data_IF_820211080417
#
_entry.id   IF_820211080417
#
_cell.length_a   1.000
_cell.length_b   1.000
_cell.length_c   1.000
_cell.angle_alpha   90.00
_cell.angle_beta   90.00
_cell.angle_gamma   90.00
#
_symmetry.space_group_name_H-M   'P 1'
#
loop_
_entity.id
_entity.type
_entity.pdbx_description
1 polymer ?
#
# COMPACT_ATOMS: atom_id res chain seq x y z
N UNK A 1 5.92 39.19 30.92
CA UNK A 1 5.97 38.04 31.06
C UNK A 1 5.06 37.73 29.51
N UNK A 2 6.07 36.91 29.12
CA UNK A 2 5.07 36.43 27.60
C UNK A 2 5.04 35.27 27.78
N UNK A 3 4.06 34.65 27.21
CA UNK A 3 3.38 33.45 27.15
C UNK A 3 3.68 33.10 26.14
N UNK A 4 4.66 32.29 25.26
CA UNK A 4 5.27 31.40 24.14
C UNK A 4 3.61 30.50 23.82
N UNK A 5 3.14 31.09 22.66
CA UNK A 5 2.04 29.37 22.29
C UNK A 5 2.93 28.27 21.10
N UNK A 6 2.33 27.63 21.79
CA UNK A 6 3.09 26.36 21.46
C UNK A 6 3.11 26.11 19.72
N UNK A 7 3.91 26.28 18.82
CA UNK A 7 3.60 25.89 17.55
C UNK A 7 3.02 24.38 16.83
N UNK A 8 2.13 24.41 16.92
CA UNK A 8 1.18 23.10 16.37
C UNK A 8 0.98 22.86 14.82
N UNK A 9 1.76 23.30 13.89
CA UNK A 9 1.70 23.60 12.60
C UNK A 9 1.78 22.09 11.55
N UNK A 10 3.08 21.50 12.51
CA UNK A 10 3.15 20.52 11.30
C UNK A 10 2.16 19.32 11.51
N UNK A 11 2.49 18.56 12.94
CA UNK A 11 1.44 17.38 12.99
C UNK A 11 -0.02 17.23 12.18
N UNK A 12 -0.90 18.62 12.40
CA UNK A 12 -2.05 18.91 12.08
C UNK A 12 -2.10 18.65 10.77
N UNK A 13 -0.90 19.07 9.74
CA UNK A 13 -1.33 19.29 8.09
C UNK A 13 -0.93 17.98 7.55
N UNK A 14 -0.56 16.80 8.38
CA UNK A 14 -0.11 15.59 7.84
C UNK A 14 -1.30 15.11 8.48
N UNK A 15 -2.21 14.93 9.47
CA UNK A 15 -3.20 13.90 10.07
C UNK A 15 -4.28 14.30 8.98
N UNK A 16 -4.36 16.01 8.61
CA UNK A 16 -5.65 16.33 7.61
C UNK A 16 -5.76 15.81 6.52
N UNK A 17 -3.85 15.72 5.84
CA UNK A 17 -3.84 14.95 4.28
C UNK A 17 -4.23 13.90 4.53
N UNK A 18 -3.42 12.78 5.56
CA UNK A 18 -4.15 11.19 5.81
C UNK A 18 -5.83 11.26 5.50
N UNK A 19 -6.30 12.02 6.74
CA UNK A 19 -7.93 11.87 6.31
C UNK A 19 -8.56 12.21 4.73
N UNK A 20 -8.27 12.89 4.20
CA UNK A 20 -8.38 13.22 2.55
C UNK A 20 -7.90 12.53 2.00
N UNK A 21 -6.64 11.75 1.90
CA UNK A 21 -6.40 10.47 0.99
C UNK A 21 -7.24 9.53 1.65
N UNK A 22 -7.63 8.94 2.87
CA UNK A 22 -8.51 7.68 3.23
C UNK A 22 -10.04 8.19 2.77
N UNK A 23 -10.23 9.33 2.68
CA UNK A 23 -11.41 9.62 2.70
C UNK A 23 -11.52 9.07 0.51
N UNK A 24 -10.37 9.78 0.28
CA UNK A 24 -10.30 9.57 -1.40
C UNK A 24 -10.51 8.20 -1.62
N UNK A 25 -9.31 7.47 -1.23
CA UNK A 25 -9.56 5.86 -1.20
C UNK A 25 -11.15 5.31 -1.16
N UNK A 26 -11.39 5.47 -0.26
CA UNK A 26 -13.08 4.85 0.48
C UNK A 26 -13.82 5.21 -0.94
N UNK A 27 -13.79 6.35 -1.76
CA UNK A 27 -14.07 6.43 -2.65
C UNK A 27 -14.31 5.90 -3.77
N UNK A 28 -12.82 5.44 -4.38
CA UNK A 28 -11.78 5.11 -5.59
C UNK A 28 -12.60 3.81 -5.32
N UNK A 29 -12.43 3.32 -4.41
CA UNK A 29 -12.45 1.68 -4.04
C UNK A 29 -14.54 1.38 -4.29
N UNK A 30 -14.86 2.13 -3.84
CA UNK A 30 -17.25 2.27 -4.33
C UNK A 30 -17.17 2.49 -5.03
N UNK A 31 -16.82 3.35 -5.96
CA UNK A 31 -17.37 3.92 -7.13
C UNK A 31 -16.14 4.21 -8.49
N UNK A 32 -15.30 3.92 -7.87
CA UNK A 32 -14.07 3.86 -9.22
C UNK A 32 -13.20 5.74 -9.23
N UNK A 33 -12.64 5.56 -10.01
CA UNK A 33 -11.35 6.98 -9.68
C UNK A 33 -12.59 8.00 -11.17
N UNK A 34 -13.06 7.70 -11.79
CA UNK A 34 -14.12 8.24 -13.09
C UNK A 34 -15.06 9.28 -11.92
N UNK A 35 -15.66 8.39 -11.11
CA UNK A 35 -16.66 9.05 -10.38
C UNK A 35 -16.43 10.01 -9.03
N UNK A 36 -14.73 9.81 -8.88
CA UNK A 36 -14.22 10.65 -8.19
C UNK A 36 -14.17 12.50 -8.31
N UNK A 37 -15.08 13.06 -7.28
CA UNK A 37 -14.94 14.65 -7.62
C UNK A 37 -14.09 15.27 -5.82
N UNK A 38 -13.26 15.87 -5.63
CA UNK A 38 -12.77 16.72 -5.24
C UNK A 38 -13.86 17.24 -3.69
N UNK A 39 -15.45 17.53 -3.91
CA UNK A 39 -16.31 17.54 -3.27
C UNK A 39 -17.22 16.80 -2.54
N UNK A 40 -17.26 15.26 -3.57
CA UNK A 40 -17.35 14.03 -2.52
C UNK A 40 -16.57 13.69 -1.48
N UNK A 41 -15.05 14.05 -2.21
CA UNK A 41 -14.15 13.71 -0.83
C UNK A 41 -13.72 14.60 0.49
N UNK A 42 -14.12 15.92 0.00
CA UNK A 42 -14.27 16.61 1.14
C UNK A 42 -15.05 16.43 1.94
N UNK A 43 -16.49 16.00 1.57
CA UNK A 43 -17.76 15.71 2.42
C UNK A 43 -17.45 14.33 3.13
N UNK A 44 -17.09 13.60 2.63
CA UNK A 44 -16.20 11.99 2.94
C UNK A 44 -15.24 12.33 4.09
N UNK A 45 -14.58 13.60 3.70
CA UNK A 45 -13.61 13.61 4.92
C UNK A 45 -13.54 14.54 5.90
N UNK A 46 -14.83 15.39 6.01
CA UNK A 46 -15.51 16.12 6.91
C UNK A 46 -14.67 17.68 6.65
N UNK A 47 -14.17 18.00 5.78
CA UNK A 47 -13.48 19.54 5.86
C UNK A 47 -14.14 20.13 4.55
N UNK A 48 -14.23 21.32 4.47
CA UNK A 48 -14.70 22.40 3.65
C UNK A 48 -13.98 22.21 2.15
N UNK A 49 -15.12 23.08 0.75
CA UNK A 49 -14.80 22.70 0.01
C UNK A 49 -13.43 23.42 -0.06
N UNK A 50 -13.36 25.04 0.17
CA UNK A 50 -12.11 25.47 0.20
C UNK A 50 -11.10 24.83 0.89
N UNK A 51 -10.99 24.30 1.85
CA UNK A 51 -9.96 23.41 2.52
C UNK A 51 -9.33 22.29 1.42
N UNK A 52 -10.06 21.30 1.08
CA UNK A 52 -9.94 20.62 -0.01
C UNK A 52 -9.23 21.20 -1.54
N UNK A 53 -9.43 22.17 -1.56
CA UNK A 53 -8.85 22.70 -3.01
C UNK A 53 -7.72 23.70 -2.94
N UNK A 54 -7.52 23.81 -1.30
CA UNK A 54 -5.80 24.04 -1.16
C UNK A 54 -5.08 23.48 -0.72
N UNK A 55 -5.49 21.92 -0.69
CA UNK A 55 -4.67 20.48 -0.85
C UNK A 55 -4.34 20.24 -1.84
N UNK A 56 -5.13 20.22 -3.01
CA UNK A 56 -5.68 19.59 -3.90
C UNK A 56 -6.04 20.38 -5.14
N UNK A 57 -4.90 20.65 -6.04
CA UNK A 57 -5.48 21.57 -7.52
C UNK A 57 -6.48 21.15 -8.24
N UNK A 58 -6.31 19.73 -8.57
CA UNK A 58 -7.10 18.64 -9.07
C UNK A 58 -7.55 17.65 -8.79
N UNK A 59 -8.25 16.78 -9.52
CA UNK A 59 -8.67 15.06 -9.09
C UNK A 59 -7.32 14.42 -9.48
N UNK A 60 -6.72 15.04 -10.69
CA UNK A 60 -5.25 14.02 -10.74
C UNK A 60 -3.95 14.31 -9.81
N UNK A 61 -3.85 15.69 -9.58
CA UNK A 61 -3.15 15.72 -8.29
C UNK A 61 -3.51 14.74 -7.32
N UNK A 62 -5.10 14.86 -6.71
CA UNK A 62 -5.32 13.94 -5.45
C UNK A 62 -4.79 12.34 -6.21
N UNK A 63 -5.61 12.41 -7.24
CA UNK A 63 -5.43 10.64 -7.48
C UNK A 63 -3.89 10.21 -7.48
N UNK A 64 -2.48 11.40 -7.45
CA UNK A 64 -1.31 10.74 -7.78
C UNK A 64 -0.58 11.13 -6.15
N UNK A 65 -1.86 11.76 -5.29
CA UNK A 65 -1.11 12.17 -3.93
C UNK A 65 -1.83 10.67 -3.18
N UNK A 66 -2.49 10.22 -3.85
CA UNK A 66 -3.29 9.08 -2.94
C UNK A 66 -2.52 7.68 -3.16
N UNK A 67 -1.87 7.16 -4.33
CA UNK A 67 -0.68 6.19 -5.01
C UNK A 67 0.58 6.80 -4.25
N UNK A 68 0.82 7.96 -3.58
CA UNK A 68 1.68 8.21 -3.04
C UNK A 68 1.89 7.64 -1.55
N UNK A 69 0.64 7.99 -1.07
CA UNK A 69 -0.05 7.82 0.31
C UNK A 69 -0.25 6.06 0.63
N UNK A 70 -0.93 5.32 -0.57
CA UNK A 70 -0.93 3.88 -0.39
C UNK A 70 0.68 2.97 -0.39
N UNK A 71 1.64 3.87 -1.04
CA UNK A 71 2.69 3.25 -0.75
C UNK A 71 3.57 3.75 0.65
N UNK A 72 3.40 4.83 0.94
CA UNK A 72 3.84 5.15 2.76
C UNK A 72 3.16 4.00 3.58
N UNK A 73 1.67 3.78 3.54
CA UNK A 73 1.49 3.24 4.45
C UNK A 73 1.98 1.70 4.18
N UNK A 74 2.48 1.00 2.94
CA UNK A 74 2.99 -0.25 2.93
C UNK A 74 4.22 -0.22 2.97
N UNK A 75 4.87 0.48 2.74
CA UNK A 75 6.09 0.68 3.28
C UNK A 75 6.30 0.75 5.34
N UNK A 76 5.20 1.85 5.95
CA UNK A 76 5.13 1.96 7.03
C UNK A 76 4.68 0.44 7.47
N UNK A 77 3.70 -0.40 7.06
CA UNK A 77 3.51 -1.61 7.27
C UNK A 77 4.49 -2.43 7.69
N UNK A 78 5.75 -2.92 6.29
CA UNK A 78 6.74 -3.35 6.52
C UNK A 78 7.30 -2.96 7.81
N UNK A 79 8.30 -1.93 7.98
CA UNK A 79 8.89 -1.35 8.97
C UNK A 79 8.46 -1.80 10.29
N UNK A 80 7.24 -1.72 10.25
CA UNK A 80 6.52 -2.27 11.90
C UNK A 80 6.76 -3.55 11.91
N UNK A 81 6.44 -4.31 10.95
CA UNK A 81 6.20 -6.28 10.75
C UNK A 81 7.49 -6.47 11.21
N UNK A 82 8.83 -5.79 10.49
CA UNK A 82 9.86 -6.10 10.32
C UNK A 82 10.94 -5.87 11.48
N UNK A 83 10.04 -5.03 13.13
CA UNK A 83 10.96 -4.66 13.91
C UNK A 83 11.20 -5.51 14.58
N UNK A 84 11.90 -5.53 15.60
CA UNK A 84 12.56 -6.88 16.22
C UNK A 84 12.79 -8.15 15.65
N UNK A 85 12.66 -8.88 14.71
CA UNK A 85 12.33 -9.69 13.94
C UNK A 85 14.08 -9.65 12.68
N UNK A 86 14.20 -11.18 12.95
CA UNK A 86 15.52 -11.55 11.90
C UNK A 86 15.43 -12.66 10.85
N UNK A 87 15.89 -12.58 10.12
CA UNK A 87 16.19 -13.72 9.22
C UNK A 87 15.10 -14.04 8.54
N UNK A 88 14.20 -15.48 8.65
CA UNK A 88 13.65 -15.86 7.82
C UNK A 88 12.18 -15.35 8.58
N UNK A 89 12.30 -15.20 10.13
CA UNK A 89 11.03 -14.92 10.43
C UNK A 89 10.51 -13.19 9.97
N UNK A 90 11.58 -12.58 9.42
CA UNK A 90 11.65 -11.07 8.88
C UNK A 90 11.10 -11.36 7.51
N UNK A 91 11.19 -11.99 6.67
CA UNK A 91 10.96 -13.01 5.34
C UNK A 91 9.37 -12.76 5.64
N UNK A 92 9.01 -13.59 6.50
CA UNK A 92 7.62 -14.10 7.05
C UNK A 92 6.49 -12.54 7.34
N UNK A 93 7.09 -11.88 8.40
CA UNK A 93 6.55 -10.96 8.70
C UNK A 93 6.64 -10.00 7.36
N UNK A 94 7.61 -10.06 6.04
CA UNK A 94 7.11 -8.96 5.01
C UNK A 94 6.18 -9.56 4.45
N UNK A 95 6.03 -10.87 3.91
CA UNK A 95 5.37 -11.98 3.18
C UNK A 95 4.01 -11.61 3.68
N UNK A 96 3.79 -11.36 4.98
CA UNK A 96 2.38 -11.49 5.67
C UNK A 96 1.87 -9.74 5.81
N UNK A 97 2.58 -8.93 5.47
CA UNK A 97 2.32 -7.54 5.37
C UNK A 97 1.88 -7.43 3.97
N UNK A 98 2.06 -8.17 2.56
CA UNK A 98 1.87 -8.19 1.19
C UNK A 98 0.74 -8.93 1.49
N UNK A 99 0.33 -10.25 1.84
CA UNK A 99 -0.88 -11.04 1.91
C UNK A 99 -2.09 -10.21 2.43
N UNK A 100 -1.40 -9.53 3.47
CA UNK A 100 -2.54 -8.52 4.50
C UNK A 100 -2.79 -7.08 3.47
N UNK A 101 -2.21 -6.56 3.17
CA UNK A 101 -2.81 -5.49 1.79
C UNK A 101 -3.28 -5.62 0.88
N UNK A 102 -2.65 -7.01 0.52
CA UNK A 102 -4.38 -7.57 -1.21
C UNK A 102 -5.21 -7.98 -0.06
N UNK A 103 -5.41 -9.04 0.86
CA UNK A 103 -6.51 -9.06 1.82
C UNK A 103 -7.55 -7.78 2.27
N UNK A 104 -7.02 -7.24 2.40
CA UNK A 104 -7.74 -5.18 2.93
C UNK A 104 -8.55 -4.73 1.70
N UNK A 105 -7.84 -5.43 0.39
CA UNK A 105 -8.58 -4.56 -0.42
C UNK A 105 -9.90 -5.53 -1.35
N UNK A 106 -10.95 -4.61 -1.54
CA UNK A 106 -12.49 -5.20 -2.15
C UNK A 106 -11.95 -6.06 -3.56
N UNK A 107 -12.06 -7.38 -3.76
CA UNK A 107 -11.40 -8.27 -4.59
C UNK A 107 -12.13 -7.63 -6.24
N UNK A 108 -11.29 -7.26 -7.39
CA UNK A 108 -11.77 -7.23 -8.53
C UNK A 108 -12.43 -5.78 -8.74
N UNK A 109 -13.11 -5.51 -7.63
CA UNK A 109 -13.99 -4.26 -8.15
C UNK A 109 -13.38 -2.82 -8.82
N UNK A 110 -12.41 -2.77 -9.03
CA UNK A 110 -11.70 -1.52 -9.53
C UNK A 110 -11.30 -1.99 -10.53
N UNK A 111 -10.96 -2.74 -11.13
CA UNK A 111 -10.33 -3.56 -12.64
C UNK A 111 -11.79 -3.35 -13.36
N UNK A 112 -12.90 -4.35 -12.50
CA UNK A 112 -14.27 -3.90 -13.18
C UNK A 112 -14.78 -2.86 -13.78
N UNK A 113 -14.77 -1.51 -12.85
CA UNK A 113 -15.33 -0.54 -12.96
C UNK A 113 -13.85 0.23 -13.70
N UNK A 114 -13.11 0.25 -13.42
CA UNK A 114 -12.13 1.43 -13.94
C UNK A 114 -10.58 0.58 -14.68
N UNK A 115 -10.61 -0.87 -15.90
CA UNK A 115 -9.82 -1.42 -16.05
C UNK A 115 -8.26 -0.48 -16.31
N UNK A 116 -8.53 0.39 -17.40
CA UNK A 116 -7.67 1.44 -17.84
C UNK A 116 -6.62 1.99 -16.52
N UNK A 117 -7.04 2.55 -15.70
CA UNK A 117 -7.31 3.10 -14.11
C UNK A 117 -6.54 2.26 -12.82
N UNK A 118 -7.05 0.89 -13.21
CA UNK A 118 -6.64 -0.04 -12.26
C UNK A 118 -4.86 -0.70 -12.78
N UNK A 119 -5.00 -0.84 -14.31
CA UNK A 119 -3.59 -1.18 -14.49
C UNK A 119 -2.29 0.07 -14.25
N UNK A 120 -2.78 1.17 -14.82
CA UNK A 120 -1.63 2.30 -13.99
C UNK A 120 -1.44 2.30 -12.83
N UNK A 121 -2.49 1.76 -11.95
CA UNK A 121 -1.94 1.88 -10.54
C UNK A 121 -1.03 0.03 -10.55
N UNK A 122 -1.41 -0.87 -10.82
CA UNK A 122 -0.93 -1.86 -10.74
C UNK A 122 1.11 -1.91 -10.98
N UNK A 123 0.77 -0.90 -12.26
CA UNK A 123 1.85 -0.56 -13.38
C UNK A 123 2.69 0.09 -12.21
N UNK A 124 2.22 1.07 -11.90
CA UNK A 124 2.98 1.73 -10.39
C UNK A 124 3.58 1.21 -9.36
N UNK A 125 2.37 0.40 -8.32
CA UNK A 125 2.67 -0.70 -7.28
C UNK A 125 4.06 -1.79 -7.13
N UNK A 126 4.07 -2.23 -8.93
CA UNK A 126 4.55 -3.48 -8.87
C UNK A 126 6.55 -3.32 -8.59
N UNK A 127 6.54 -2.10 -9.73
CA UNK A 127 8.18 -1.74 -8.73
C UNK A 127 8.43 -1.27 -7.44
N UNK A 128 7.62 -0.52 -6.84
CA UNK A 128 7.81 -0.13 -5.56
C UNK A 128 7.65 -1.09 -4.51
N UNK A 129 7.11 -1.92 -5.01
CA UNK A 129 6.09 -3.09 -3.89
C UNK A 129 8.09 -4.51 -3.98
N UNK A 130 8.25 -4.37 -5.39
CA UNK A 130 9.57 -4.85 -5.71
C UNK A 130 10.90 -4.51 -5.15
N UNK A 131 10.84 -3.36 -4.65
CA UNK A 131 12.03 -2.43 -4.14
C UNK A 131 12.28 -2.77 -2.79
N UNK A 132 10.79 -2.45 -2.00
CA UNK A 132 10.44 -2.72 -0.56
C UNK A 132 10.74 -4.31 -0.49
N UNK A 133 10.41 -5.17 -0.81
CA UNK A 133 10.89 -6.69 -0.35
C UNK A 133 12.64 -6.81 -0.98
N UNK A 134 13.43 -6.10 -1.66
CA UNK A 134 14.32 -6.54 -2.38
C UNK A 134 15.19 -5.99 -1.03
N UNK A 135 14.72 -4.48 -0.35
CA UNK A 135 15.53 -4.48 0.92
C UNK A 135 15.47 -5.18 1.71
N UNK A 136 14.56 -5.69 2.15
CA UNK A 136 14.25 -7.09 3.07
C UNK A 136 14.70 -7.96 2.92
N UNK A 137 14.47 -8.80 1.62
CA UNK A 137 15.59 -10.06 1.49
C UNK A 137 17.26 -9.90 1.81
N UNK A 138 17.75 -8.64 1.12
CA UNK A 138 18.76 -8.19 1.60
C UNK A 138 19.47 -7.96 3.01
N UNK A 139 17.97 -7.67 3.58
CA UNK A 139 18.60 -7.59 5.48
C UNK A 139 18.82 -9.20 5.85
N UNK A 140 18.04 -9.94 5.47
CA UNK A 140 18.16 -11.36 5.75
C UNK A 140 18.77 -11.84 5.37
N UNK A 141 19.56 -11.43 4.56
CA UNK A 141 20.90 -12.22 3.69
C UNK A 141 22.33 -12.00 4.63
N UNK A 142 22.81 -10.51 5.07
CA UNK A 142 22.96 -9.87 6.08
C UNK A 142 23.04 -10.11 7.19
N UNK A 143 22.45 -10.79 8.01
CA UNK A 143 21.80 -10.55 9.28
C UNK A 143 22.44 -12.13 9.71
N UNK A 144 21.58 -13.20 9.05
CA UNK A 144 21.18 -14.98 9.09
C UNK A 144 22.15 -15.42 7.75
N UNK A 145 22.71 -14.70 7.41
CA UNK A 145 23.66 -16.00 5.97
C UNK A 145 22.09 -16.24 4.91
N UNK A 146 20.94 -16.06 5.14
CA UNK A 146 20.03 -16.66 4.26
C UNK A 146 20.56 -15.98 2.84
N UNK A 147 20.68 -17.36 2.47
CA UNK A 147 20.95 -17.69 0.93
C UNK A 147 19.59 -18.30 0.57
N UNK A 148 19.29 -17.28 -0.36
CA UNK A 148 18.27 -17.93 -1.44
C UNK A 148 19.05 -18.38 -2.64
N UNK A 149 18.84 -19.23 -3.39
CA UNK A 149 19.03 -19.94 -4.11
C UNK A 149 18.59 -18.64 -5.35
N UNK A 150 17.54 -18.41 -4.96
CA UNK A 150 17.15 -17.25 -6.07
C UNK A 150 17.53 -15.98 -6.14
N UNK A 151 17.97 -15.13 -7.10
CA UNK A 151 18.54 -13.66 -6.85
C UNK A 151 17.38 -12.96 -6.37
N UNK A 152 17.89 -12.05 -5.52
CA UNK A 152 16.75 -11.23 -4.45
C UNK A 152 15.53 -10.69 -4.71
N UNK A 153 16.00 -10.20 -6.59
CA UNK A 153 15.39 -9.31 -6.98
C UNK A 153 13.94 -10.14 -7.75
N UNK A 154 14.40 -11.40 -8.27
CA UNK A 154 13.49 -12.16 -8.98
C UNK A 154 12.11 -13.17 -7.70
N UNK A 155 13.02 -13.15 -6.91
CA UNK A 155 12.24 -13.50 -5.65
C UNK A 155 11.31 -12.20 -5.26
N UNK A 156 12.05 -11.33 -5.28
CA UNK A 156 10.86 -9.95 -4.65
C UNK A 156 9.71 -9.90 -5.86
N UNK A 157 10.24 -9.91 -7.25
CA UNK A 157 9.47 -9.85 -8.49
C UNK A 157 8.46 -11.13 -8.38
N UNK A 158 8.80 -11.88 -7.76
CA UNK A 158 7.75 -12.88 -7.57
C UNK A 158 6.44 -13.05 -6.14
N UNK A 159 7.04 -12.26 -5.29
CA UNK A 159 6.05 -12.23 -3.84
C UNK A 159 5.25 -11.06 -4.88
N UNK A 160 5.94 -9.87 -4.79
CA UNK A 160 4.82 -8.79 -5.70
C UNK A 160 4.48 -9.66 -6.87
N UNK A 161 4.19 -10.03 -7.70
CA UNK A 161 3.76 -9.97 -8.61
C UNK A 161 2.70 -11.35 -8.17
N UNK A 162 2.76 -12.21 -7.58
CA UNK A 162 1.49 -13.14 -7.09
C UNK A 162 0.55 -12.40 -6.61
N UNK A 163 1.07 -11.29 -5.25
CA UNK A 163 0.17 -10.39 -4.62
C UNK A 163 -1.29 -9.58 -5.16
N UNK A 164 0.08 -9.15 -6.42
CA UNK A 164 -0.73 -8.29 -7.47
C UNK A 164 -1.85 -8.82 -8.03
N UNK A 165 -1.23 -10.16 -8.21
CA UNK A 165 -2.43 -11.46 -9.38
C UNK A 165 -3.78 -11.34 -8.13
N UNK A 166 -3.67 -11.80 -7.08
CA UNK A 166 -4.57 -12.32 -6.40
C UNK A 166 -5.51 -11.02 -6.30
N UNK A 167 -4.95 -9.37 -6.61
CA UNK A 167 -6.00 -7.92 -6.16
C UNK A 167 -6.95 -8.39 -7.61
N UNK A 168 -6.41 -8.58 -8.73
CA UNK A 168 -6.91 -8.56 -9.93
C UNK A 168 -7.60 -10.24 -10.24
N UNK A 169 -6.82 -10.91 -9.95
CA UNK A 169 -7.58 -12.19 -10.02
C UNK A 169 -7.99 -13.10 -8.44
N UNK A 170 -9.13 -12.55 -8.04
CA UNK A 170 -9.56 -12.95 -6.26
C UNK A 170 -9.57 -14.30 -6.47
N UNK A 171 -9.00 -15.17 -5.71
CA UNK A 171 -9.65 -16.48 -5.77
C UNK A 171 -11.22 -16.88 -4.89
N UNK A 172 -11.46 -17.38 -5.38
CA UNK A 172 -12.95 -18.52 -3.88
C UNK A 172 -12.68 -18.63 -2.82
N UNK A 173 -11.14 -18.79 -2.06
CA UNK A 173 -10.53 -19.55 -1.16
C UNK A 173 -10.22 -18.14 -0.64
N UNK A 174 -10.83 -17.66 0.09
CA UNK A 174 -9.67 -16.19 0.91
C UNK A 174 -8.97 -16.58 1.40
N UNK A 175 -7.98 -17.99 1.87
CA UNK A 175 -6.67 -17.92 2.27
C UNK A 175 -5.59 -18.20 1.37
N UNK A 176 -6.04 -18.18 0.02
CA UNK A 176 -5.34 -19.08 -0.87
C UNK A 176 -4.42 -17.69 -1.61
N UNK A 177 -4.80 -16.78 -0.85
CA UNK A 177 -3.85 -15.30 -1.25
C UNK A 177 -2.39 -15.22 -0.60
N UNK A 178 -2.78 -15.73 0.33
CA UNK A 178 -1.89 -16.25 1.93
C UNK A 178 -0.64 -17.03 1.30
N UNK A 179 -1.22 -18.11 1.15
CA UNK A 179 -0.69 -19.27 1.06
C UNK A 179 0.39 -19.13 -0.60
N UNK A 180 -0.27 -18.56 -1.41
CA UNK A 180 0.09 -18.79 -2.57
C UNK A 180 1.67 -17.45 -2.53
N UNK A 181 1.48 -16.58 -1.69
CA UNK A 181 2.80 -15.56 -1.86
C UNK A 181 3.74 -16.05 -0.35
N UNK A 182 2.79 -16.73 0.20
CA UNK A 182 3.93 -17.28 0.97
C UNK A 182 5.06 -18.55 0.45
N UNK A 183 4.33 -19.67 -0.20
CA UNK A 183 5.33 -20.47 -1.70
C UNK A 183 5.84 -19.87 -2.73
N UNK A 184 5.32 -18.33 -2.57
CA UNK A 184 6.28 -18.00 -4.01
C UNK A 184 7.45 -17.24 -3.44
N UNK A 185 7.83 -17.39 -1.58
CA UNK A 185 8.67 -16.82 -0.93
C UNK A 185 9.48 -18.39 -0.43
N UNK A 186 9.19 -19.11 -0.95
CA UNK A 186 9.45 -20.28 -0.62
C UNK A 186 9.65 -21.12 0.42
N UNK A 187 8.52 -20.16 1.66
CA UNK A 187 8.00 -20.47 3.00
C UNK A 187 6.86 -21.35 2.75
N UNK A 188 6.75 -22.23 4.22
CA UNK A 188 5.58 -23.68 4.09
C UNK A 188 4.88 -22.54 4.29
N UNK A 189 3.21 -23.62 4.04
CA UNK A 189 2.37 -22.80 4.16
C UNK A 189 1.49 -23.17 5.15
N UNK A 190 1.03 -22.10 6.25
CA UNK A 190 0.17 -22.22 7.22
C UNK A 190 -1.19 -22.29 6.98
#
# INVERSE_FOLDING_TARGET
MSIAEPRRSGSDHGDLTDRILDAARRLVLRTGARKLSLSDVATLAGVSRPTIYRYFVSKEDLIDALGKHEYRRFKAALDVAMSGVTGVARLEAAVDVVATFVEDQPPGRLLDLEPGFAHEQMAQALPMMTEGLMVVLQQCAREDGFATAVVPRDLAGAIARTGLSHYIFPDTDPAAARRQIRAAAGLPGS
#
